data_IF_035043065186
#
_entry.id   IF_035043065186
#
_cell.length_a   1.000
_cell.length_b   1.000
_cell.length_c   1.000
_cell.angle_alpha   90.00
_cell.angle_beta   90.00
_cell.angle_gamma   90.00
#
_symmetry.space_group_name_H-M   'P 1'
#
loop_
_entity.id
_entity.type
_entity.pdbx_description
1 polymer ?
#
# COMPACT_ATOMS: atom_id res chain seq x y z
N UNK A 1 10.00 -5.79 0.85
CA UNK A 1 8.30 -5.95 0.82
C UNK A 1 7.80 -6.04 1.93
N UNK A 2 6.94 -5.59 2.36
CA UNK A 2 6.14 -5.52 3.64
C UNK A 2 4.90 -5.45 3.14
N UNK A 3 3.87 -6.71 4.56
CA UNK A 3 2.76 -6.99 4.25
C UNK A 3 2.36 -5.93 5.75
N UNK A 4 0.64 -5.65 5.08
CA UNK A 4 0.27 -5.17 6.25
C UNK A 4 0.05 -6.13 7.49
N UNK A 5 -0.60 -5.56 8.68
CA UNK A 5 -1.23 -6.60 9.80
C UNK A 5 -1.32 -8.44 8.92
N UNK A 6 -0.81 -9.14 9.12
CA UNK A 6 -1.76 -10.09 8.65
C UNK A 6 -2.97 -11.18 9.46
N UNK A 7 -2.42 -10.49 11.05
CA UNK A 7 -3.75 -11.14 11.56
C UNK A 7 -4.80 -9.90 12.27
N UNK A 8 -4.54 -8.78 12.53
CA UNK A 8 -5.05 -7.75 12.69
C UNK A 8 -5.40 -7.26 11.47
N UNK A 9 -6.66 -6.89 11.49
CA UNK A 9 -7.64 -5.87 10.61
C UNK A 9 -7.30 -4.41 10.86
N UNK A 10 -6.01 -3.82 10.67
CA UNK A 10 -6.39 -2.63 10.47
C UNK A 10 -7.32 -1.68 9.76
N UNK A 11 -7.83 -0.73 10.20
CA UNK A 11 -8.72 0.29 9.48
C UNK A 11 -7.64 1.09 8.35
N UNK A 12 -8.05 1.77 7.49
CA UNK A 12 -7.05 2.69 6.89
C UNK A 12 -5.93 3.71 7.35
N UNK A 13 -6.34 4.61 8.87
CA UNK A 13 -5.59 5.24 9.13
C UNK A 13 -4.53 4.21 9.92
N UNK A 14 -4.97 3.30 10.59
CA UNK A 14 -3.77 2.59 11.37
C UNK A 14 -2.66 1.79 10.12
N UNK A 15 -3.17 1.13 9.14
CA UNK A 15 -2.23 0.98 7.95
C UNK A 15 -1.50 1.58 7.52
N UNK A 16 -1.99 3.13 6.90
CA UNK A 16 -1.36 4.02 6.72
C UNK A 16 0.15 4.35 7.78
N UNK A 17 -0.46 4.79 8.96
CA UNK A 17 0.12 4.58 10.19
C UNK A 17 1.31 3.29 10.31
N UNK A 18 1.31 2.47 10.52
CA UNK A 18 2.05 1.20 9.89
C UNK A 18 3.06 1.43 9.51
N UNK A 19 3.06 1.72 7.84
CA UNK A 19 3.36 1.73 6.53
C UNK A 19 4.43 2.91 6.82
N UNK A 20 4.15 4.26 7.39
CA UNK A 20 4.89 5.29 7.00
C UNK A 20 6.17 5.25 8.34
N UNK A 21 5.92 4.68 9.37
CA UNK A 21 6.45 3.92 10.32
C UNK A 21 7.69 3.39 10.01
N UNK A 22 7.30 2.09 9.18
CA UNK A 22 8.28 1.24 8.80
C UNK A 22 9.13 2.30 7.50
N UNK A 23 8.02 3.00 6.81
CA UNK A 23 9.27 4.07 5.46
C UNK A 23 9.70 4.75 6.21
N UNK A 24 10.23 5.37 7.71
CA UNK A 24 10.73 5.98 8.00
C UNK A 24 12.30 5.23 8.73
N UNK A 25 11.88 4.37 9.44
CA UNK A 25 12.87 3.38 9.83
C UNK A 25 14.19 2.93 9.48
N UNK A 26 13.66 3.11 7.78
CA UNK A 26 14.94 2.55 7.17
C UNK A 26 15.25 3.23 5.54
N UNK A 27 16.23 3.33 5.01
CA UNK A 27 16.50 4.10 4.11
C UNK A 27 16.15 3.34 2.46
N UNK A 28 15.99 1.84 3.03
CA UNK A 28 15.64 0.82 1.65
C UNK A 28 14.55 1.27 1.60
N UNK A 29 14.46 1.14 -0.15
CA UNK A 29 13.21 0.92 -0.80
C UNK A 29 12.41 -0.34 -0.28
N UNK A 30 10.69 0.08 -0.76
CA UNK A 30 9.83 -0.95 0.04
C UNK A 30 8.85 -0.88 -1.19
N UNK A 31 8.51 -2.56 -0.73
CA UNK A 31 7.44 -2.44 -2.31
C UNK A 31 6.32 -2.83 -1.04
N UNK A 32 5.14 -2.50 -1.31
CA UNK A 32 3.89 -2.97 -0.85
C UNK A 32 3.60 -4.07 -1.33
N UNK A 33 2.62 -5.16 -0.22
CA UNK A 33 1.48 -6.03 -0.68
C UNK A 33 0.57 -5.77 -0.67
N UNK A 34 -0.89 -5.72 -1.72
CA UNK A 34 -2.43 -5.87 -1.68
C UNK A 34 -2.45 -7.00 -1.69
N UNK A 35 -3.40 -7.67 -0.64
CA UNK A 35 -3.88 -9.19 -1.04
C UNK A 35 -5.41 -9.08 0.45
N UNK A 36 -6.12 -7.87 -0.19
CA UNK A 36 -7.42 -7.91 0.89
C UNK A 36 -8.05 -9.70 0.77
N UNK A 37 -7.84 -10.29 0.15
CA UNK A 37 -8.71 -11.40 0.19
C UNK A 37 -8.06 -12.23 1.31
N UNK A 38 -7.10 -12.36 1.49
CA UNK A 38 -5.81 -13.09 2.31
C UNK A 38 -5.48 -12.64 3.73
N UNK A 39 -6.03 -11.10 3.83
CA UNK A 39 -5.53 -10.41 5.19
C UNK A 39 -6.32 -9.83 5.82
N UNK A 40 -7.41 -9.52 4.61
CA UNK A 40 -8.72 -8.96 5.31
C UNK A 40 -8.54 -6.92 5.24
N UNK A 41 -7.21 -6.95 5.06
CA UNK A 41 -6.87 -5.37 4.72
C UNK A 41 -6.47 -5.04 3.29
N UNK A 42 -7.36 -4.11 3.19
CA UNK A 42 -7.58 -3.34 1.27
C UNK A 42 -6.41 -2.44 1.46
N UNK A 43 -5.75 -2.27 0.84
CA UNK A 43 -4.70 -1.21 0.31
C UNK A 43 -5.13 -0.62 -0.82
N UNK A 44 -6.36 0.24 -0.87
CA UNK A 44 -7.12 1.35 -1.60
C UNK A 44 -6.39 2.02 -2.58
N UNK A 45 -6.54 2.10 -3.70
CA UNK A 45 -5.74 3.60 -4.56
C UNK A 45 -5.58 4.91 -3.53
N UNK A 46 -6.54 5.59 -2.86
CA UNK A 46 -6.86 6.62 -1.49
C UNK A 46 -5.63 6.13 -0.63
N UNK A 47 -5.33 4.90 -0.34
CA UNK A 47 -4.89 5.17 0.80
C UNK A 47 -2.93 4.57 0.29
N UNK A 48 -3.08 3.88 -1.29
CA UNK A 48 -1.67 4.13 -1.62
C UNK A 48 -1.29 5.23 -2.29
N UNK A 49 -2.08 6.36 -2.63
CA UNK A 49 -1.88 7.59 -2.75
C UNK A 49 -1.13 8.80 -1.20
N UNK A 50 -1.58 8.32 -0.01
CA UNK A 50 -1.26 8.34 1.24
C UNK A 50 0.01 8.25 1.18
N UNK A 51 0.38 6.89 1.06
CA UNK A 51 1.85 6.04 1.07
C UNK A 51 2.98 6.45 0.79
N UNK A 52 2.51 7.16 -0.66
CA UNK A 52 3.65 7.73 -1.96
C UNK A 52 4.42 8.76 -1.50
N UNK A 53 3.71 9.49 -0.59
CA UNK A 53 4.23 10.29 0.26
C UNK A 53 5.82 10.59 0.77
N UNK A 54 6.19 8.73 0.97
CA UNK A 54 6.78 8.44 1.56
C UNK A 54 7.68 8.07 0.16
N UNK A 55 9.26 8.81 0.07
CA UNK A 55 10.00 8.52 -0.73
C UNK A 55 10.30 6.78 -1.07
N UNK A 56 10.54 6.22 0.24
CA UNK A 56 10.76 4.77 -0.27
C UNK A 56 10.00 4.04 -0.07
N UNK A 57 8.83 4.09 -0.38
CA UNK A 57 7.65 3.26 -1.20
C UNK A 57 7.94 3.47 -2.58
N UNK A 58 8.24 2.38 -3.48
CA UNK A 58 8.69 2.74 -5.02
C UNK A 58 7.77 1.58 -5.83
N UNK A 59 6.76 0.97 -4.99
CA UNK A 59 6.65 -0.20 -5.92
C UNK A 59 5.34 -1.13 -5.23
N UNK A 60 4.38 -1.24 -5.49
CA UNK A 60 3.05 -2.46 -5.23
C UNK A 60 3.08 -3.86 -6.02
N UNK A 61 2.96 -4.93 -5.11
CA UNK A 61 2.32 -5.77 -5.34
C UNK A 61 1.27 -6.29 -5.00
N UNK A 62 -0.05 -6.17 -6.35
CA UNK A 62 -1.68 -6.52 -6.38
C UNK A 62 -2.00 -7.81 -6.94
N UNK A 63 -2.93 -8.33 -5.72
CA UNK A 63 -3.19 -9.42 -6.23
C UNK A 63 -4.71 -9.57 -5.11
N UNK A 64 -5.58 -8.34 -5.31
CA UNK A 64 -6.88 -8.36 -5.51
C UNK A 64 -7.92 -9.11 -6.10
N UNK A 65 -7.36 -9.62 -7.28
CA UNK A 65 -7.74 -10.39 -8.17
C UNK A 65 -8.60 -9.65 -9.09
N UNK A 66 -8.58 -7.92 -9.16
CA UNK A 66 -9.12 -7.08 -9.51
C UNK A 66 -8.36 -6.46 -10.61
N UNK A 67 -7.89 -6.90 -11.70
CA UNK A 67 -7.33 -5.74 -13.04
C UNK A 67 -7.42 -4.49 -13.23
N UNK A 68 -8.61 -4.26 -12.85
CA UNK A 68 -8.64 -2.42 -13.23
C UNK A 68 -7.67 -1.93 -11.90
N UNK A 69 -7.66 -2.63 -11.13
CA UNK A 69 -6.79 -1.53 -9.64
C UNK A 69 -5.69 -1.31 -10.13
N UNK A 70 -5.04 -1.90 -11.21
CA UNK A 70 -3.50 -1.58 -11.57
C UNK A 70 -3.97 -0.32 -12.28
N UNK A 71 -4.71 -0.01 -13.22
CA UNK A 71 -5.43 1.20 -13.43
C UNK A 71 -5.54 2.00 -12.74
N UNK A 72 -6.33 1.74 -11.85
CA UNK A 72 -6.52 2.65 -10.73
C UNK A 72 -5.69 3.32 -10.06
N UNK A 73 -4.52 2.62 -9.49
CA UNK A 73 -3.32 2.90 -9.26
C UNK A 73 -2.18 4.03 -9.60
N UNK A 74 -2.45 3.54 -11.29
CA UNK A 74 -1.62 4.38 -12.06
C UNK A 74 -2.40 5.84 -12.34
N UNK A 75 -3.38 5.63 -12.55
CA UNK A 75 -4.23 7.28 -13.35
C UNK A 75 -3.82 7.92 -12.90
N UNK A 76 -4.36 8.19 -11.26
CA UNK A 76 -3.95 9.26 -10.07
C UNK A 76 -2.68 9.81 -10.50
N UNK A 77 -1.78 8.69 -10.49
CA UNK A 77 -0.22 9.47 -10.60
C UNK A 77 0.40 9.78 -11.35
N UNK A 78 -0.55 9.56 -12.80
CA UNK A 78 -0.17 10.26 -14.16
C UNK A 78 0.04 11.69 -14.62
N UNK A 79 -1.01 12.11 -14.06
CA UNK A 79 -1.50 13.37 -14.20
C UNK A 79 -1.88 14.48 -13.03
N UNK A 80 -1.44 14.19 -11.96
CA UNK A 80 -0.66 15.08 -10.84
C UNK A 80 0.80 15.73 -11.12
#
# INVERSE_FOLDING_TARGET
MVFPGLTYKSDNRETVAFYRTVAEATPLPILLYNNPRGYGVDLTPDVVAELLEAPTIVAIKEESYDTTRVTDLITPLRWA
#
